data_IF_227119488843
#
_entry.id   IF_227119488843
#
_cell.length_a   1.000
_cell.length_b   1.000
_cell.length_c   1.000
_cell.angle_alpha   90.00
_cell.angle_beta   90.00
_cell.angle_gamma   90.00
#
_symmetry.space_group_name_H-M   'P 1'
#
loop_
_entity.id
_entity.type
_entity.pdbx_description
1 polymer ?
#
# COMPACT_ATOMS: atom_id res chain seq x y z
N UNK A 1 -8.15 -0.08 14.83
CA UNK A 1 -6.92 -0.52 14.30
C UNK A 1 -7.56 -0.51 12.63
N UNK A 2 -6.89 -0.06 11.63
CA UNK A 2 -7.06 -0.11 10.63
C UNK A 2 -6.23 -1.49 9.67
N UNK A 3 -6.04 -2.46 8.98
CA UNK A 3 -5.32 -3.34 8.48
C UNK A 3 -4.23 -2.82 7.48
N UNK A 4 -3.50 -1.91 7.68
CA UNK A 4 -2.38 -1.01 6.78
C UNK A 4 -0.82 -1.85 7.27
N UNK A 5 -0.58 -1.70 6.23
CA UNK A 5 1.12 -2.60 5.62
C UNK A 5 1.52 -2.86 7.32
N UNK A 6 2.14 -1.79 7.72
CA UNK A 6 2.77 -1.87 9.35
C UNK A 6 1.75 -2.86 10.35
N UNK A 7 0.53 -2.83 9.94
CA UNK A 7 -0.40 -3.54 11.01
C UNK A 7 -0.26 -5.03 10.71
N UNK A 8 -0.34 -4.95 9.43
CA UNK A 8 -0.12 -6.54 8.55
C UNK A 8 0.90 -7.45 9.14
N UNK A 9 2.27 -6.17 9.15
CA UNK A 9 3.46 -6.92 9.57
C UNK A 9 3.56 -7.20 10.83
N UNK A 10 2.48 -6.40 11.79
CA UNK A 10 2.74 -6.52 13.25
C UNK A 10 2.00 -7.87 13.54
N UNK A 11 0.63 -7.94 12.83
CA UNK A 11 0.05 -9.48 13.20
C UNK A 11 0.29 -10.61 12.55
N UNK A 12 1.72 -10.20 11.89
CA UNK A 12 2.30 -11.35 11.08
C UNK A 12 1.52 -12.23 10.09
N UNK A 13 1.34 -11.32 9.29
CA UNK A 13 0.10 -11.65 8.42
C UNK A 13 0.85 -11.33 7.23
N UNK A 14 2.18 -10.37 6.77
CA UNK A 14 3.09 -9.95 5.79
C UNK A 14 4.19 -10.09 6.09
N UNK A 15 4.95 -10.04 5.26
CA UNK A 15 6.53 -10.12 5.59
C UNK A 15 7.09 -8.79 5.34
N UNK A 16 6.24 -7.43 4.63
CA UNK A 16 6.63 -6.11 4.76
C UNK A 16 5.15 -5.23 4.59
N UNK A 17 6.13 -3.94 4.84
CA UNK A 17 5.21 -2.97 5.22
C UNK A 17 4.39 -2.22 4.45
N UNK A 18 5.14 -2.39 2.62
CA UNK A 18 4.59 -1.51 2.01
C UNK A 18 3.38 -1.25 1.66
N UNK A 19 2.65 -0.52 0.62
CA UNK A 19 1.34 -0.19 0.14
C UNK A 19 1.62 -1.17 -1.02
N UNK A 20 -0.12 -2.14 -0.58
CA UNK A 20 -0.26 -2.41 -1.96
C UNK A 20 -0.02 -2.29 -3.41
N UNK A 21 -0.79 -0.62 -3.02
CA UNK A 21 -0.87 0.29 -4.50
C UNK A 21 0.36 0.96 -5.02
N UNK A 22 1.94 1.51 -4.40
CA UNK A 22 2.63 2.25 -4.72
C UNK A 22 4.00 1.59 -4.16
N UNK A 23 3.87 0.88 -3.43
CA UNK A 23 5.21 -0.52 -3.15
C UNK A 23 5.89 0.64 -2.01
N UNK A 24 5.97 1.69 -1.28
CA UNK A 24 6.56 2.84 -0.35
C UNK A 24 5.63 2.20 0.88
N UNK A 25 6.48 2.72 2.15
CA UNK A 25 6.24 2.46 3.49
C UNK A 25 4.65 2.83 3.68
N UNK A 26 3.55 1.95 4.50
CA UNK A 26 2.46 1.79 4.76
C UNK A 26 2.04 1.72 5.97
N UNK A 27 2.00 3.09 6.78
CA UNK A 27 1.13 3.53 7.80
C UNK A 27 -0.64 3.96 7.50
N UNK A 28 -1.83 4.32 8.79
CA UNK A 28 -2.50 4.91 8.39
C UNK A 28 -2.82 5.93 7.52
N UNK A 29 -1.12 6.99 7.79
CA UNK A 29 -1.50 7.95 7.47
C UNK A 29 -1.10 8.38 5.94
N UNK A 30 -0.33 6.75 5.55
CA UNK A 30 -0.39 6.41 4.39
C UNK A 30 -1.33 6.52 3.49
N UNK A 31 -2.30 6.21 3.74
CA UNK A 31 -3.77 5.27 3.05
C UNK A 31 -3.96 6.37 2.22
N UNK A 32 -4.64 8.17 2.63
CA UNK A 32 -5.23 8.73 2.16
C UNK A 32 -3.93 9.68 1.36
N UNK A 33 -2.83 9.40 1.46
CA UNK A 33 -1.79 9.95 0.78
C UNK A 33 -1.44 9.31 -0.25
N UNK A 34 -1.56 8.26 -0.51
CA UNK A 34 -0.98 7.44 -1.62
C UNK A 34 -1.20 8.21 -2.86
N UNK A 35 -0.09 8.37 -3.45
CA UNK A 35 -0.02 8.78 -5.00
C UNK A 35 0.02 7.48 -6.09
N UNK A 36 -0.44 6.63 -5.64
CA UNK A 36 -0.53 5.31 -7.00
C UNK A 36 -2.06 6.13 -7.82
N UNK A 37 -1.66 5.63 -8.72
CA UNK A 37 -2.80 6.09 -9.80
C UNK A 37 -4.42 5.94 -9.79
N UNK A 38 -4.15 4.70 -9.05
CA UNK A 38 -6.29 4.60 -8.79
C UNK A 38 -6.46 5.22 -7.39
N UNK A 39 -5.60 5.78 -6.40
CA UNK A 39 -5.87 6.33 -5.21
C UNK A 39 -5.69 7.58 -5.56
N UNK A 40 -5.01 8.48 -6.40
CA UNK A 40 -5.46 9.29 -6.52
C UNK A 40 -6.98 9.89 -7.78
N UNK A 41 -7.18 8.68 -8.18
CA UNK A 41 -8.82 8.87 -9.09
C UNK A 41 -9.60 8.21 -8.08
N UNK A 42 -9.48 7.96 -7.10
CA UNK A 42 -10.15 7.78 -5.77
C UNK A 42 -10.49 9.10 -5.19
N UNK A 43 -9.35 9.46 -4.60
CA UNK A 43 -9.66 10.80 -3.76
C UNK A 43 -10.15 12.01 -4.59
N UNK A 44 -10.04 11.98 -5.47
CA UNK A 44 -10.50 13.04 -6.46
C UNK A 44 -11.93 13.05 -6.84
N UNK A 45 -12.44 11.90 -6.80
CA UNK A 45 -13.48 11.45 -7.02
C UNK A 45 -14.57 11.70 -5.62
N UNK A 46 -13.56 11.47 -4.57
CA UNK A 46 -14.27 11.68 -3.10
C UNK A 46 -14.25 12.88 -2.80
N UNK A 47 -13.38 13.69 -3.07
CA UNK A 47 -13.37 14.87 -2.70
C UNK A 47 -14.13 16.07 -3.44
N UNK A 48 -14.41 15.53 -4.93
CA UNK A 48 -15.14 16.12 -5.56
C UNK A 48 -16.89 15.94 -5.53
N UNK A 49 -17.04 14.92 -5.02
CA UNK A 49 -18.60 14.39 -4.38
C UNK A 49 -19.08 15.06 -3.10
N UNK A 50 -17.91 15.00 -2.43
CA UNK A 50 -17.75 16.12 -1.35
C UNK A 50 -18.00 17.54 -1.43
N UNK A 51 -17.07 17.94 -2.25
CA UNK A 51 -17.53 19.04 -2.28
C UNK A 51 -18.76 19.51 -3.26
N UNK A 52 -19.36 18.79 -3.99
CA UNK A 52 -21.08 19.19 -4.03
C UNK A 52 -21.81 19.27 -3.13
N UNK A 53 -21.62 17.93 -2.48
CA UNK A 53 -22.47 18.08 -0.67
C UNK A 53 -22.42 18.88 0.50
N UNK A 54 -20.69 19.26 -0.04
CA UNK A 54 -21.28 21.53 0.89
C UNK A 54 -22.20 22.35 -0.07
N UNK A 55 -22.33 22.23 -1.15
CA UNK A 55 -23.16 22.82 -1.70
C UNK A 55 -24.60 22.28 -1.29
N UNK A 56 -24.95 21.20 -1.41
CA UNK A 56 -26.24 20.71 -1.33
C UNK A 56 -26.81 21.13 0.17
N UNK A 57 -25.31 21.30 0.91
CA UNK A 57 -25.85 21.41 2.31
C UNK A 57 -25.84 22.92 2.47
N UNK A 58 -25.75 24.35 1.48
CA UNK A 58 -25.78 25.27 1.74
C UNK A 58 -24.67 25.44 2.31
N UNK A 59 -23.75 24.98 2.31
CA UNK A 59 -22.51 25.21 3.39
C UNK A 59 -21.90 26.72 2.80
N UNK A 60 -21.86 27.70 4.18
CA UNK A 60 -21.34 29.54 3.53
C UNK A 60 -20.60 29.16 2.51
N UNK A 61 -19.97 30.10 1.21
CA UNK A 61 -19.18 30.37 0.15
C UNK A 61 -17.62 29.94 0.72
N UNK A 62 -17.33 31.13 1.52
CA UNK A 62 -15.99 31.11 2.45
C UNK A 62 -15.65 29.81 3.32
N UNK A 63 -16.64 29.00 4.07
CA UNK A 63 -16.97 28.21 4.62
C UNK A 63 -16.01 27.06 4.11
N UNK A 64 -16.88 26.95 2.86
CA UNK A 64 -16.57 25.57 1.86
C UNK A 64 -15.13 25.76 1.01
N UNK A 65 -14.86 26.79 0.88
CA UNK A 65 -13.32 26.83 0.43
C UNK A 65 -12.47 26.29 1.35
N UNK A 66 -12.53 27.06 2.91
CA UNK A 66 -11.66 26.98 3.93
C UNK A 66 -11.43 25.38 4.04
N UNK A 67 -12.86 24.98 4.26
CA UNK A 67 -12.63 23.56 4.89
C UNK A 67 -12.21 22.59 3.31
N UNK A 68 -12.35 23.14 2.17
CA UNK A 68 -11.33 22.18 1.16
C UNK A 68 -10.09 22.60 1.09
N UNK A 69 -9.71 23.20 1.43
CA UNK A 69 -8.18 24.09 1.51
C UNK A 69 -7.36 23.04 2.67
N UNK A 70 -8.11 22.72 3.83
CA UNK A 70 -7.58 22.09 4.44
C UNK A 70 -7.51 20.30 4.87
N UNK A 71 -8.50 20.20 4.08
CA UNK A 71 -8.62 18.75 3.27
C UNK A 71 -7.55 18.31 2.17
N UNK A 72 -7.34 19.55 1.76
CA UNK A 72 -6.32 19.78 0.18
C UNK A 72 -5.00 19.15 0.81
N UNK A 73 -4.99 19.51 1.88
CA UNK A 73 -3.56 20.00 3.33
C UNK A 73 -3.25 18.21 3.52
N UNK A 74 -4.10 17.63 3.48
CA UNK A 74 -4.29 15.74 3.82
C UNK A 74 -2.81 15.54 3.09
N UNK A 75 -2.83 16.18 1.47
CA UNK A 75 -2.03 15.05 0.74
C UNK A 75 -0.59 16.28 0.21
N UNK A 76 -1.09 17.56 -0.02
CA UNK A 76 -0.36 18.52 0.09
C UNK A 76 -0.32 19.25 0.84
N UNK A 77 0.59 19.73 1.86
CA UNK A 77 0.84 20.35 3.20
C UNK A 77 0.62 21.83 2.41
N UNK A 78 -0.29 23.11 2.56
CA UNK A 78 -0.43 24.22 1.73
C UNK A 78 0.14 25.05 2.48
N UNK A 79 0.88 25.69 2.18
CA UNK A 79 1.16 27.08 2.94
C UNK A 79 0.93 28.50 2.20
N UNK A 80 -0.10 28.46 1.16
CA UNK A 80 -0.62 29.51 0.76
C UNK A 80 -1.89 29.92 1.54
N UNK A 81 -1.70 31.43 2.05
CA UNK A 81 -2.18 32.02 2.78
C UNK A 81 -3.73 32.48 1.50
N UNK A 82 -5.16 32.02 2.60
CA UNK A 82 -6.39 31.91 1.82
C UNK A 82 -6.48 33.60 1.73
N UNK A 83 -6.11 34.43 0.56
CA UNK A 83 -6.05 35.81 0.41
C UNK A 83 -7.45 36.20 0.53
N UNK A 84 -8.73 35.65 0.55
CA UNK A 84 -9.80 36.21 -0.02
C UNK A 84 -11.31 35.61 1.21
N UNK A 85 -10.39 35.25 2.49
CA UNK A 85 -11.43 34.73 3.34
C UNK A 85 -11.88 35.90 4.44
N UNK A 86 -12.88 36.26 5.04
CA UNK A 86 -13.03 37.24 6.34
C UNK A 86 -12.22 36.78 7.21
N UNK A 87 -11.97 37.59 8.30
CA UNK A 87 -10.94 37.45 9.60
C UNK A 87 -11.83 36.51 10.83
N UNK A 88 -13.21 36.21 11.08
CA UNK A 88 -14.22 35.37 11.40
C UNK A 88 -13.60 33.61 10.71
N UNK A 89 -13.52 33.72 9.34
CA UNK A 89 -13.32 32.41 8.60
C UNK A 89 -12.10 32.00 9.11
N UNK A 90 -11.10 32.83 8.94
CA UNK A 90 -9.67 33.22 9.06
C UNK A 90 -9.27 32.27 10.20
N UNK A 91 -9.95 32.87 11.66
CA UNK A 91 -10.07 32.37 13.01
C UNK A 91 -10.31 30.98 12.86
N UNK A 92 -11.13 30.66 12.26
CA UNK A 92 -11.96 29.19 12.41
C UNK A 92 -10.93 28.42 11.63
N UNK A 93 -10.10 28.53 10.75
CA UNK A 93 -9.46 27.92 9.79
C UNK A 93 -8.58 27.76 10.35
N UNK A 94 -7.60 28.96 10.89
CA UNK A 94 -6.63 28.81 12.26
C UNK A 94 -6.66 27.95 13.21
N UNK A 95 -8.15 27.21 13.98
CA UNK A 95 -8.15 26.75 14.85
C UNK A 95 -8.46 25.14 14.44
N UNK A 96 -9.02 24.83 13.09
CA UNK A 96 -8.67 24.05 13.04
C UNK A 96 -7.57 23.27 12.38
N UNK A 97 -6.60 24.58 11.72
CA UNK A 97 -5.04 23.76 12.00
C UNK A 97 -4.39 23.23 12.54
N UNK A 98 -5.10 24.09 14.01
CA UNK A 98 -4.38 23.51 15.29
C UNK A 98 -4.75 21.87 15.93
N UNK A 99 -5.91 21.40 14.56
CA UNK A 99 -6.50 19.76 14.63
C UNK A 99 -5.47 19.23 13.75
N UNK A 100 -5.07 19.89 12.92
CA UNK A 100 -4.83 19.48 11.69
C UNK A 100 -5.63 18.89 10.54
N UNK A 101 -5.06 18.51 9.42
CA UNK A 101 -5.51 17.96 7.71
C UNK A 101 -6.10 16.68 8.29
N UNK A 102 -5.07 15.70 8.76
CA UNK A 102 -5.42 14.63 9.14
C UNK A 102 -6.57 14.56 10.22
N UNK A 103 -6.70 15.37 11.10
CA UNK A 103 -8.00 15.48 12.13
C UNK A 103 -9.22 15.46 12.09
N UNK A 104 -9.56 16.68 10.75
CA UNK A 104 -10.09 17.12 10.09
C UNK A 104 -10.71 15.95 8.90
N UNK A 105 -9.78 15.16 8.48
CA UNK A 105 -10.29 13.74 7.67
C UNK A 105 -10.60 12.75 8.65
N UNK A 106 -10.12 12.79 9.49
CA UNK A 106 -11.09 11.99 10.65
C UNK A 106 -12.25 12.28 11.58
N UNK A 107 -13.01 13.22 11.02
CA UNK A 107 -13.97 13.85 11.30
C UNK A 107 -14.13 15.05 12.65
N UNK A 108 -12.43 15.32 13.08
CA UNK A 108 -12.85 16.46 14.29
C UNK A 108 -12.59 17.80 13.37
N UNK A 109 -13.72 18.51 13.78
CA UNK A 109 -14.08 19.54 12.97
C UNK A 109 -13.94 20.67 14.30
N UNK A 110 -13.32 22.01 14.29
CA UNK A 110 -13.41 22.73 14.97
C UNK A 110 -14.54 23.16 15.66
N UNK A 111 -15.17 23.66 16.75
CA UNK A 111 -16.39 24.15 17.34
C UNK A 111 -16.61 25.25 16.66
N UNK A 112 -15.50 26.65 16.34
CA UNK A 112 -15.10 28.10 15.69
C UNK A 112 -16.13 27.40 13.89
N UNK A 113 -16.49 26.57 13.80
CA UNK A 113 -17.20 26.51 12.13
C UNK A 113 -18.75 26.56 12.84
N UNK A 114 -19.74 26.23 13.58
CA UNK A 114 -20.74 26.34 14.10
C UNK A 114 -21.20 27.33 14.19
N UNK A 115 -20.71 28.49 14.45
CA UNK A 115 -21.99 30.24 14.20
C UNK A 115 -21.11 30.78 13.51
N UNK A 116 -19.98 30.50 12.56
CA UNK A 116 -19.94 30.61 11.08
C UNK A 116 -20.96 30.48 9.91
N UNK A 117 -21.49 28.95 10.09
CA UNK A 117 -22.64 28.44 9.27
C UNK A 117 -23.85 28.86 9.94
N UNK A 118 -23.84 28.72 11.09
CA UNK A 118 -25.27 29.57 11.60
C UNK A 118 -25.68 30.84 11.13
N UNK A 119 -24.50 31.83 10.94
CA UNK A 119 -25.13 32.91 10.59
C UNK A 119 -24.93 33.20 9.18
N UNK A 120 -24.68 32.17 8.26
CA UNK A 120 -24.85 31.90 6.95
C UNK A 120 -26.25 31.54 6.62
N UNK A 121 -26.36 30.56 7.60
CA UNK A 121 -27.90 29.90 7.14
C UNK A 121 -29.06 31.09 7.63
N UNK A 122 -28.75 32.09 8.33
CA UNK A 122 -29.71 33.03 9.12
C UNK A 122 -29.48 34.20 7.96
N UNK A 123 -28.56 34.73 7.38
CA UNK A 123 -28.39 35.56 5.89
C UNK A 123 -29.52 34.73 4.94
N UNK A 124 -29.75 33.52 4.79
CA UNK A 124 -30.26 32.99 3.44
C UNK A 124 -31.35 32.40 4.26
N UNK A 125 -31.94 32.87 5.27
CA UNK A 125 -32.78 32.60 5.58
C UNK A 125 -33.52 30.71 5.86
N UNK A 126 -32.13 30.24 5.82
CA UNK A 126 -32.25 28.51 6.09
C UNK A 126 -32.68 27.94 7.76
N UNK A 127 -33.51 27.22 7.50
CA UNK A 127 -34.14 26.74 8.53
C UNK A 127 -33.17 25.02 9.34
N UNK A 128 -32.15 24.62 8.27
CA UNK A 128 -31.31 23.39 8.75
C UNK A 128 -30.98 23.87 9.90
N UNK A 129 -30.69 22.91 10.64
CA UNK A 129 -30.17 22.50 12.34
C UNK A 129 -28.60 23.02 11.99
N UNK A 130 -27.34 23.49 11.88
CA UNK A 130 -26.10 23.63 12.54
C UNK A 130 -25.58 22.26 13.20
N UNK A 131 -26.19 21.69 13.93
CA UNK A 131 -25.44 20.61 14.82
C UNK A 131 -25.63 19.80 13.71
N UNK A 132 -26.74 19.55 13.02
CA UNK A 132 -27.00 17.91 12.11
C UNK A 132 -26.07 18.37 11.01
N UNK A 133 -25.84 19.67 10.30
CA UNK A 133 -24.23 19.93 9.88
C UNK A 133 -22.94 19.56 9.87
N UNK A 134 -23.21 19.86 11.20
CA UNK A 134 -21.79 19.32 11.51
C UNK A 134 -21.39 18.34 11.75
N UNK A 135 -22.47 17.32 12.59
CA UNK A 135 -22.62 15.95 12.62
C UNK A 135 -22.28 15.05 11.12
N UNK A 136 -23.22 15.68 10.68
CA UNK A 136 -22.91 14.57 9.05
C UNK A 136 -21.90 15.38 8.18
N UNK A 137 -21.42 16.93 8.43
CA UNK A 137 -20.32 17.03 8.13
C UNK A 137 -18.71 15.75 8.00
N UNK A 138 -18.85 15.58 9.29
CA UNK A 138 -17.85 14.78 10.09
C UNK A 138 -18.03 13.58 9.68
N UNK A 139 -19.13 13.18 9.38
CA UNK A 139 -19.42 11.89 8.81
C UNK A 139 -18.96 11.46 7.17
N UNK A 140 -19.25 13.03 6.40
CA UNK A 140 -18.52 12.87 4.87
C UNK A 140 -17.14 12.93 5.22
N UNK A 141 -16.13 13.51 6.05
CA UNK A 141 -15.12 13.45 5.77
C UNK A 141 -14.23 11.87 6.21
N UNK A 142 -14.78 11.53 7.07
CA UNK A 142 -14.57 9.88 7.89
C UNK A 142 -14.83 8.84 6.57
N UNK A 143 -15.97 9.40 5.75
CA UNK A 143 -16.17 8.04 4.88
C UNK A 143 -15.45 8.36 3.63
N UNK A 144 -14.89 9.61 3.42
CA UNK A 144 -13.86 9.87 2.24
C UNK A 144 -12.48 9.20 2.60
N UNK A 145 -12.35 9.28 3.83
CA UNK A 145 -10.93 7.92 4.88
C UNK A 145 -11.44 6.41 4.52
N UNK A 146 -12.61 6.31 4.93
CA UNK A 146 -13.35 4.85 4.61
C UNK A 146 -12.89 4.40 3.04
N UNK A 147 -13.48 5.33 2.15
CA UNK A 147 -13.41 4.81 0.96
C UNK A 147 -12.02 4.16 0.16
N UNK A 148 -11.07 5.89 0.55
CA UNK A 148 -9.47 5.16 0.93
C UNK A 148 -8.97 4.24 0.94
N UNK A 149 -9.53 3.97 1.77
CA UNK A 149 -8.96 2.29 2.68
C UNK A 149 -10.00 1.26 2.09
N UNK A 150 -10.76 0.95 1.78
CA UNK A 150 -11.67 0.26 1.01
C UNK A 150 -11.00 -0.29 -0.34
N UNK A 151 -10.98 1.31 -1.21
CA UNK A 151 -10.18 1.29 -2.28
C UNK A 151 -8.71 0.26 -2.17
N UNK A 152 -8.56 0.84 -1.37
CA UNK A 152 -6.35 -0.04 -0.38
C UNK A 152 -6.79 -1.67 -0.71
N UNK A 153 -7.82 -1.51 -0.12
CA UNK A 153 -8.06 -3.21 0.06
C UNK A 153 -8.50 -4.07 -1.01
N UNK A 154 -9.47 -3.09 -1.76
CA UNK A 154 -9.62 -4.23 -2.99
C UNK A 154 -8.08 -4.55 -3.39
N UNK A 155 -7.16 -3.35 -3.94
CA UNK A 155 -5.72 -3.34 -5.05
C UNK A 155 -5.41 -4.74 -3.52
N UNK A 156 -5.02 -4.49 -2.51
CA UNK A 156 -4.46 -5.66 -1.50
C UNK A 156 -4.76 -7.25 -2.37
N UNK A 157 -5.76 -7.41 -2.41
CA UNK A 157 -6.81 -8.56 -2.51
C UNK A 157 -6.29 -9.44 -4.48
N UNK A 158 -6.30 -7.97 -5.15
CA UNK A 158 -6.18 -8.44 -6.65
C UNK A 158 -4.47 -8.42 -7.49
N UNK A 159 -4.91 -9.01 -9.09
CA UNK A 159 -3.49 -8.85 -9.43
C UNK A 159 -3.08 -7.37 -9.51
N UNK A 160 -3.72 -6.35 -9.29
CA UNK A 160 -2.98 -4.86 -9.43
C UNK A 160 -1.93 -4.41 -8.47
N UNK A 161 -1.77 -5.27 -6.78
CA UNK A 161 -1.43 -5.63 -5.64
C UNK A 161 0.54 -5.33 -6.68
N UNK A 162 1.25 -4.66 -6.54
CA UNK A 162 2.58 -4.27 -6.93
C UNK A 162 3.37 -5.50 -6.24
N UNK A 163 3.60 -5.48 -4.96
CA UNK A 163 4.21 -6.39 -4.29
C UNK A 163 4.45 -8.28 -4.55
N UNK A 164 2.75 -8.27 -5.01
CA UNK A 164 2.04 -10.02 -5.33
C UNK A 164 2.52 -9.88 -7.30
N UNK A 165 2.96 -8.87 -7.75
CA UNK A 165 3.34 -9.02 -9.48
C UNK A 165 4.85 -9.04 -9.07
N UNK A 166 5.44 -8.21 -8.52
CA UNK A 166 6.90 -8.30 -8.21
C UNK A 166 7.21 -10.24 -8.08
N UNK A 167 6.58 -10.49 -7.07
CA UNK A 167 6.91 -11.47 -6.67
C UNK A 167 6.58 -12.48 -8.03
N UNK A 168 5.59 -12.62 -8.28
CA UNK A 168 5.56 -13.34 -9.37
C UNK A 168 6.39 -13.51 -10.57
N UNK A 169 7.08 -12.12 -10.70
CA UNK A 169 7.62 -11.66 -11.36
C UNK A 169 9.10 -12.25 -11.25
N UNK A 170 9.50 -12.14 -9.91
CA UNK A 170 11.23 -13.10 -9.24
C UNK A 170 10.88 -14.30 -9.68
N UNK A 171 9.72 -15.24 -9.31
CA UNK A 171 9.48 -16.45 -9.39
C UNK A 171 9.75 -16.99 -10.74
N UNK A 172 9.49 -16.31 -11.58
CA UNK A 172 8.81 -16.54 -13.33
C UNK A 172 10.45 -16.62 -13.65
N UNK A 173 10.99 -15.35 -13.04
CA UNK A 173 12.27 -15.06 -13.67
C UNK A 173 13.64 -16.93 -12.95
N UNK A 174 13.17 -16.69 -11.78
CA UNK A 174 13.74 -17.54 -11.30
C UNK A 174 13.87 -19.47 -12.18
N UNK A 175 12.45 -19.37 -12.27
CA UNK A 175 11.82 -20.78 -13.78
C UNK A 175 12.34 -20.56 -14.56
N UNK A 176 12.34 -19.70 -15.31
CA UNK A 176 12.90 -19.22 -16.63
C UNK A 176 14.56 -19.44 -16.52
N UNK A 177 15.54 -19.41 -15.33
CA UNK A 177 16.80 -19.56 -15.01
C UNK A 177 16.76 -21.08 -14.70
N UNK A 178 16.18 -22.01 -13.60
CA UNK A 178 16.50 -23.42 -13.73
C UNK A 178 16.15 -24.01 -15.18
N UNK A 179 15.49 -23.57 -15.96
CA UNK A 179 15.22 -24.32 -17.33
C UNK A 179 16.37 -24.00 -18.52
N UNK A 180 16.79 -22.75 -17.75
CA UNK A 180 18.04 -22.29 -18.99
C UNK A 180 19.24 -22.56 -18.56
N UNK A 181 19.58 -23.33 -17.11
CA UNK A 181 20.37 -24.22 -16.68
C UNK A 181 20.40 -25.63 -16.97
N UNK A 182 19.29 -26.28 -17.11
CA UNK A 182 19.30 -27.41 -17.81
C UNK A 182 19.11 -28.95 -16.85
N UNK A 183 18.98 -29.75 -17.18
CA UNK A 183 18.92 -31.02 -16.43
C UNK A 183 20.32 -31.67 -15.93
N UNK A 184 21.37 -31.25 -16.27
CA UNK A 184 22.66 -31.82 -16.39
C UNK A 184 22.84 -32.02 -15.10
N UNK A 185 22.72 -31.21 -13.72
CA UNK A 185 23.17 -31.16 -12.70
C UNK A 185 22.09 -31.43 -11.67
N UNK A 186 21.09 -32.53 -11.98
CA UNK A 186 20.08 -33.03 -11.18
C UNK A 186 20.31 -34.40 -11.04
N UNK A 187 19.66 -35.11 -10.37
CA UNK A 187 18.79 -36.53 -10.18
C UNK A 187 18.15 -36.83 -11.30
N UNK A 188 17.95 -37.80 -11.62
CA UNK A 188 17.20 -38.65 -13.32
C UNK A 188 15.55 -38.22 -12.75
N UNK A 189 15.74 -38.87 -11.10
CA UNK A 189 14.30 -38.85 -10.65
C UNK A 189 13.42 -36.89 -10.56
N UNK A 190 14.03 -36.26 -10.69
CA UNK A 190 13.65 -34.52 -10.99
C UNK A 190 14.14 -33.95 -11.88
N UNK A 191 14.33 -34.84 -13.29
CA UNK A 191 14.27 -33.74 -14.15
C UNK A 191 13.26 -34.05 -15.04
N UNK A 192 12.49 -35.07 -14.59
CA UNK A 192 10.79 -34.69 -15.51
C UNK A 192 10.06 -33.25 -14.92
N UNK A 193 10.51 -32.86 -13.55
CA UNK A 193 10.15 -31.29 -13.17
C UNK A 193 10.66 -30.37 -13.93
N UNK A 194 11.48 -30.60 -15.37
CA UNK A 194 11.94 -29.10 -16.39
C UNK A 194 11.27 -29.73 -17.40
N UNK A 195 10.53 -30.84 -17.81
CA UNK A 195 9.80 -30.87 -19.24
C UNK A 195 9.07 -29.88 -19.45
N UNK A 196 8.23 -29.25 -18.98
CA UNK A 196 7.23 -27.88 -19.42
C UNK A 196 7.84 -26.77 -18.72
N UNK A 197 8.14 -25.78 -19.25
CA UNK A 197 8.48 -24.25 -18.85
C UNK A 197 6.54 -23.46 -18.77
N UNK A 198 5.97 -23.73 -19.43
CA UNK A 198 4.43 -23.41 -19.87
C UNK A 198 3.95 -23.76 -18.95
N UNK A 199 3.83 -25.41 -18.19
CA UNK A 199 3.23 -25.96 -17.18
C UNK A 199 3.15 -25.00 -16.36
N UNK A 200 4.39 -25.19 -15.51
CA UNK A 200 4.82 -24.62 -14.22
C UNK A 200 4.44 -22.69 -14.20
N UNK A 201 4.69 -22.27 -15.31
CA UNK A 201 4.51 -21.20 -15.34
C UNK A 201 3.00 -20.49 -15.07
N UNK A 202 1.72 -21.72 -15.41
CA UNK A 202 0.80 -21.76 -15.06
C UNK A 202 0.14 -22.02 -13.87
N UNK A 203 0.96 -22.09 -12.81
CA UNK A 203 1.14 -22.99 -11.36
C UNK A 203 0.25 -21.64 -10.43
N UNK A 204 0.06 -21.87 -9.52
CA UNK A 204 -0.35 -20.67 -8.77
C UNK A 204 1.11 -20.15 -7.87
N UNK A 205 1.01 -18.90 -7.55
CA UNK A 205 1.98 -18.73 -6.74
C UNK A 205 2.90 -19.54 -5.63
N UNK A 206 2.23 -19.88 -5.06
CA UNK A 206 2.23 -21.05 -3.84
C UNK A 206 3.36 -22.16 -4.89
N UNK A 207 2.45 -22.68 -5.55
CA UNK A 207 3.09 -23.73 -6.10
C UNK A 207 4.44 -23.55 -7.10
N UNK A 208 4.96 -22.69 -7.69
CA UNK A 208 5.53 -22.02 -7.93
C UNK A 208 7.02 -21.57 -7.74
N UNK A 209 6.44 -21.44 -6.12
CA UNK A 209 7.77 -21.04 -5.14
C UNK A 209 8.14 -22.38 -4.71
N UNK A 210 7.15 -23.29 -4.12
CA UNK A 210 7.70 -24.88 -4.12
C UNK A 210 8.29 -25.30 -5.15
N UNK A 211 7.85 -25.47 -6.06
CA UNK A 211 8.61 -26.12 -7.48
C UNK A 211 10.25 -25.53 -7.54
N UNK A 212 9.75 -23.94 -6.91
CA UNK A 212 11.79 -23.08 -7.53
C UNK A 212 12.36 -23.63 -6.15
N UNK A 213 11.97 -23.54 -4.83
CA UNK A 213 13.07 -23.89 -3.52
C UNK A 213 12.82 -25.57 -3.96
N UNK A 214 12.71 -26.56 -4.53
CA UNK A 214 12.62 -27.74 -4.67
C UNK A 214 13.63 -27.82 -5.49
N UNK A 215 13.74 -27.68 -6.77
CA UNK A 215 14.65 -27.24 -7.99
C UNK A 215 16.16 -26.90 -7.31
N UNK A 216 16.45 -25.41 -6.95
CA UNK A 216 17.26 -24.85 -6.36
C UNK A 216 17.76 -26.18 -5.16
N UNK A 217 17.00 -26.51 -4.86
CA UNK A 217 17.81 -27.25 -3.57
C UNK A 217 18.26 -28.55 -4.04
N UNK A 218 17.76 -29.61 -5.07
CA UNK A 218 18.21 -30.38 -5.56
C UNK A 218 19.50 -30.32 -6.71
N UNK A 219 19.57 -28.95 -6.96
CA UNK A 219 21.00 -28.92 -7.91
C UNK A 219 21.98 -28.43 -6.79
N UNK A 220 21.89 -27.79 -6.02
CA UNK A 220 22.93 -27.35 -4.65
C UNK A 220 22.80 -28.96 -3.81
N UNK A 221 22.49 -29.58 -3.80
CA UNK A 221 22.77 -31.33 -2.98
C UNK A 221 23.05 -32.26 -4.19
N UNK A 222 23.08 -32.24 -5.25
CA UNK A 222 23.61 -32.96 -6.18
C UNK A 222 24.76 -32.50 -6.65
N UNK A 223 25.25 -30.95 -6.67
CA UNK A 223 26.67 -30.54 -6.79
C UNK A 223 27.27 -30.60 -5.75
N UNK A 224 27.15 -30.56 -4.74
CA UNK A 224 28.04 -30.56 -3.37
C UNK A 224 28.08 -32.41 -2.95
N UNK A 225 27.54 -33.49 -3.66
CA UNK A 225 27.63 -35.00 -3.49
C UNK A 225 28.20 -35.44 -5.00
N UNK A 226 28.64 -34.65 -5.67
CA UNK A 226 29.37 -34.82 -7.01
C UNK A 226 30.77 -34.30 -7.04
N UNK A 227 30.78 -33.24 -5.92
CA UNK A 227 31.98 -32.69 -5.39
C UNK A 227 32.63 -33.60 -4.32
N UNK A 228 31.93 -33.88 -3.18
CA UNK A 228 32.35 -35.02 -2.43
C UNK A 228 32.82 -36.06 -3.38
N UNK A 229 32.70 -37.36 -4.31
CA UNK A 229 32.59 -37.97 -4.70
C UNK A 229 33.48 -37.93 -5.37
N UNK A 230 33.90 -36.26 -6.03
CA UNK A 230 35.06 -36.66 -6.64
C UNK A 230 36.45 -36.55 -5.62
N UNK A 231 36.08 -35.78 -4.84
CA UNK A 231 37.08 -35.47 -3.25
C UNK A 231 38.00 -37.02 -2.89
N UNK A 232 36.84 -37.46 -2.65
CA UNK A 232 37.20 -39.17 -2.33
C UNK A 232 37.93 -40.09 -3.33
N UNK A 233 37.14 -39.87 -4.83
CA UNK A 233 37.99 -40.68 -5.81
C UNK A 233 39.76 -40.01 -5.66
N UNK A 234 39.75 -38.51 -5.64
CA UNK A 234 40.90 -38.08 -5.58
C UNK A 234 41.88 -38.57 -4.36
N UNK A 235 41.13 -38.84 -3.30
CA UNK A 235 42.11 -39.23 -2.05
C UNK A 235 42.31 -40.57 -2.18
N UNK A 236 41.57 -41.81 -3.12
CA UNK A 236 41.53 -43.03 -3.40
C UNK A 236 42.96 -43.09 -3.88
N UNK A 237 42.84 -42.34 -5.01
CA UNK A 237 43.61 -42.84 -6.34
C UNK A 237 45.25 -42.03 -6.21
N UNK A 238 45.29 -41.14 -5.50
CA UNK A 238 46.07 -40.23 -5.15
C UNK A 238 46.49 -39.89 -3.93
N UNK A 239 46.82 -40.51 -3.29
CA UNK A 239 47.63 -40.60 -1.82
C UNK A 239 48.40 -39.87 -1.72
N UNK A 240 48.57 -38.43 -0.76
CA UNK A 240 49.84 -37.61 -0.97
C UNK A 240 50.33 -38.41 -0.07
N UNK A 241 51.86 -39.25 -0.57
CA UNK A 241 53.01 -39.79 0.41
C UNK A 241 53.31 -38.80 0.97
N UNK A 242 53.12 -38.68 2.52
CA UNK A 242 54.08 -38.01 3.15
C UNK A 242 55.18 -38.63 3.26
N UNK A 243 56.19 -37.57 3.02
CA UNK A 243 57.46 -37.96 3.27
C UNK A 243 57.82 -37.32 4.82
N UNK A 244 57.90 -38.47 5.62
CA UNK A 244 58.65 -38.28 6.70
C UNK A 244 59.95 -38.18 6.19
N UNK A 245 60.62 -36.61 6.42
CA UNK A 245 61.82 -36.41 6.71
C UNK A 245 62.46 -36.50 8.02
N UNK A 246 63.16 -36.60 8.12
CA UNK A 246 64.28 -37.27 9.52
C UNK A 246 64.26 -36.25 10.66
#
# INVERSE_FOLDING_TARGET
>A
MCGTGTFKVLWGLETSAACPRCGNFEDHLHVPCCRAASATAEWDRRTAAFSAWLDLQLTGPSIKIAILQLLHGVRTPTTSPLRTISPLVWSAFLAQQVIGSQGLLEGRIASSWLPLQQQHYDEIRCRQSVSLWASCLSQQLISIGFYMWEQRNSVQHSDDNVQLRERHSTVNEGIHSQFDMGPDDLPKEIQPMLTSRRRVLRKSLVDKEEWLKLLCQEHRDFRRSMKAQRRSLRTIFFPVLGYDEI
#
